data_IF_627310486428
#
_entry.id   IF_627310486428
#
_cell.length_a   1.000
_cell.length_b   1.000
_cell.length_c   1.000
_cell.angle_alpha   90.00
_cell.angle_beta   90.00
_cell.angle_gamma   90.00
#
_symmetry.space_group_name_H-M   'P 1'
#
loop_
_entity.id
_entity.type
_entity.pdbx_description
1 polymer ?
#
# COMPACT_ATOMS: atom_id res chain seq x y z
N UNK A 1 17.17 4.10 2.75
CA UNK A 1 15.82 4.86 2.45
C UNK A 1 15.03 3.38 1.71
N UNK A 2 13.92 3.28 2.08
CA UNK A 2 13.06 2.55 0.80
C UNK A 2 12.31 2.91 0.30
N UNK A 3 12.99 2.69 -1.08
CA UNK A 3 12.40 2.96 -2.38
C UNK A 3 10.91 2.66 -2.43
N UNK A 4 10.17 3.45 -1.90
CA UNK A 4 8.47 3.38 -2.07
C UNK A 4 7.79 3.81 -3.69
N UNK A 5 8.84 3.16 -4.62
CA UNK A 5 8.53 3.38 -6.34
C UNK A 5 6.83 2.13 -5.99
N UNK A 6 6.59 2.39 -6.92
CA UNK A 6 5.43 1.51 -7.35
C UNK A 6 6.27 0.07 -7.97
N UNK A 7 7.13 -0.25 -8.40
CA UNK A 7 7.61 -1.33 -8.88
C UNK A 7 8.23 -2.08 -7.02
N UNK A 8 8.72 -1.20 -5.84
CA UNK A 8 9.26 -2.10 -4.92
C UNK A 8 8.38 -2.59 -4.56
N UNK A 9 6.87 -0.87 -4.40
CA UNK A 9 5.80 -2.09 -3.56
C UNK A 9 5.05 -3.28 -4.21
N UNK A 10 4.57 -3.96 -5.89
CA UNK A 10 4.35 -4.36 -6.34
C UNK A 10 5.33 -5.80 -6.01
N UNK A 11 6.58 -5.99 -5.98
CA UNK A 11 7.37 -6.71 -5.61
C UNK A 11 7.36 -7.30 -4.29
N UNK A 12 7.30 -6.24 -2.82
CA UNK A 12 7.09 -6.47 -1.51
C UNK A 12 5.71 -7.69 -1.57
N UNK A 13 4.69 -6.82 -2.43
CA UNK A 13 3.14 -7.52 -1.98
C UNK A 13 3.51 -9.09 -2.79
N UNK A 14 4.07 -9.24 -4.23
CA UNK A 14 4.33 -10.42 -4.84
C UNK A 14 5.21 -11.49 -3.51
N UNK A 15 5.87 -11.41 -3.10
CA UNK A 15 7.01 -11.63 -2.12
C UNK A 15 5.56 -12.14 -0.92
N UNK A 16 5.31 -11.32 -0.55
CA UNK A 16 4.25 -11.66 0.87
C UNK A 16 3.05 -12.32 0.51
N UNK A 17 2.47 -12.10 -0.78
CA UNK A 17 1.40 -13.34 -0.95
C UNK A 17 1.92 -14.24 -1.79
N UNK A 18 3.10 -14.95 -2.10
CA UNK A 18 3.78 -15.86 -2.75
C UNK A 18 2.92 -16.17 -4.33
N UNK A 19 2.65 -14.75 -4.52
CA UNK A 19 2.14 -15.12 -6.34
C UNK A 19 2.31 -14.08 -7.08
N UNK A 20 2.58 -14.05 -8.39
CA UNK A 20 2.72 -13.14 -9.50
C UNK A 20 1.37 -11.99 -9.40
N UNK A 21 1.21 -11.11 -9.41
CA UNK A 21 0.44 -9.71 -9.41
C UNK A 21 0.21 -8.65 -10.51
N UNK A 22 -0.57 -9.02 -11.31
CA UNK A 22 -0.44 -8.00 -12.53
C UNK A 22 -0.21 -6.72 -11.92
N UNK A 23 1.00 -5.99 -12.91
CA UNK A 23 1.29 -4.17 -12.80
C UNK A 23 -0.31 -4.18 -12.70
N UNK A 24 -1.14 -3.68 -13.78
CA UNK A 24 -1.96 -2.84 -13.90
C UNK A 24 -3.40 -2.88 -12.16
N UNK A 25 -3.30 -3.68 -11.76
CA UNK A 25 -3.96 -4.25 -10.67
C UNK A 25 -3.38 -3.06 -9.16
N UNK A 26 -1.76 -3.61 -9.16
CA UNK A 26 -1.42 -2.90 -8.33
C UNK A 26 -1.96 -1.39 -8.61
N UNK A 27 -1.32 -0.67 -10.16
CA UNK A 27 -1.38 1.03 -10.32
C UNK A 27 -3.04 1.74 -10.27
N UNK A 28 -3.64 0.20 -10.34
CA UNK A 28 -5.25 0.52 -10.09
C UNK A 28 -5.59 0.61 -8.27
N UNK A 29 -5.02 -0.12 -7.72
CA UNK A 29 -5.54 0.20 -6.67
C UNK A 29 -4.45 1.19 -5.84
N UNK A 30 -3.39 1.49 -6.02
CA UNK A 30 -2.58 3.18 -5.83
C UNK A 30 -3.17 3.92 -5.89
N UNK A 31 -3.87 4.26 -7.47
CA UNK A 31 -4.38 5.26 -7.67
C UNK A 31 -5.67 5.37 -6.71
N UNK A 32 -6.35 4.40 -6.53
CA UNK A 32 -7.62 4.75 -5.73
C UNK A 32 -7.82 4.89 -4.33
N UNK A 33 -6.47 4.80 -3.69
CA UNK A 33 -5.83 5.21 -2.52
C UNK A 33 -5.52 6.49 -2.21
N UNK A 34 -4.69 7.06 -3.32
CA UNK A 34 -4.44 8.37 -3.76
C UNK A 34 -5.90 9.27 -3.78
N UNK A 35 -6.85 8.56 -4.49
CA UNK A 35 -8.21 9.35 -4.41
C UNK A 35 -8.96 9.49 -3.66
N UNK A 36 -8.36 8.64 -2.42
CA UNK A 36 -8.96 8.44 -1.30
C UNK A 36 -8.03 9.19 -0.48
N UNK A 37 -7.33 9.95 -0.53
CA UNK A 37 -6.69 11.04 0.21
C UNK A 37 -5.59 9.91 1.41
N UNK A 38 -6.06 8.83 1.21
CA UNK A 38 -4.69 7.96 1.91
C UNK A 38 -3.24 7.93 1.82
N UNK A 39 -2.92 7.78 0.55
CA UNK A 39 -1.64 7.88 0.09
C UNK A 39 -1.11 8.81 -0.67
N UNK A 40 -0.11 9.77 -0.57
CA UNK A 40 0.05 10.83 -1.30
C UNK A 40 1.22 10.23 -2.41
N UNK A 41 0.97 10.56 -3.80
CA UNK A 41 2.05 10.38 -5.15
C UNK A 41 2.69 10.93 -5.05
N UNK A 42 4.09 11.39 -5.07
CA UNK A 42 5.26 12.03 -5.42
C UNK A 42 6.05 11.22 -7.16
N UNK A 43 6.88 11.81 -7.51
CA UNK A 43 7.69 11.53 -8.43
C UNK A 43 9.36 11.83 -7.72
N UNK A 44 10.24 10.64 -8.38
CA UNK A 44 11.60 10.75 -7.65
C UNK A 44 12.15 11.76 -8.76
N UNK A 45 11.78 11.26 -10.05
CA UNK A 45 12.61 12.11 -11.27
C UNK A 45 11.83 12.01 -12.49
N UNK A 46 10.91 12.41 -12.49
CA UNK A 46 9.39 12.44 -13.68
C UNK A 46 8.76 11.03 -13.91
N UNK A 47 9.55 10.00 -13.67
CA UNK A 47 9.56 8.60 -14.65
C UNK A 47 8.60 7.30 -13.45
N UNK A 48 9.86 7.67 -12.40
CA UNK A 48 8.90 6.28 -11.25
C UNK A 48 8.40 7.20 -10.16
N UNK A 49 7.19 6.09 -9.88
CA UNK A 49 5.85 7.28 -8.73
C UNK A 49 7.01 6.96 -7.48
N UNK A 50 6.74 7.23 -6.44
CA UNK A 50 7.19 7.18 -5.05
C UNK A 50 5.46 7.32 -4.31
N UNK A 51 5.37 6.84 -3.36
CA UNK A 51 4.08 6.73 -2.67
C UNK A 51 4.11 7.02 -1.73
N UNK A 52 3.85 7.38 -0.40
CA UNK A 52 4.15 7.78 0.94
C UNK A 52 2.71 7.59 1.25
N UNK A 53 2.25 7.27 2.90
CA UNK A 53 0.97 7.38 2.97
C UNK A 53 0.73 8.66 3.50
N UNK A 54 -0.50 8.99 3.96
CA UNK A 54 -0.92 10.34 4.36
C UNK A 54 -0.84 10.32 6.09
N UNK A 55 -1.34 11.36 6.65
CA UNK A 55 -1.96 11.54 8.35
C UNK A 55 -2.79 10.35 8.03
N UNK A 56 -3.88 10.36 7.57
CA UNK A 56 -5.02 9.97 7.60
C UNK A 56 -4.89 8.32 6.88
N UNK A 57 -4.36 7.94 5.92
CA UNK A 57 -3.51 6.69 5.58
C UNK A 57 -3.04 6.09 6.64
N UNK A 58 -2.55 6.75 7.59
CA UNK A 58 -1.49 5.86 8.82
C UNK A 58 -2.47 5.54 9.96
N UNK A 59 -3.67 6.78 10.02
CA UNK A 59 -4.69 6.19 10.89
C UNK A 59 -5.80 5.34 10.61
N UNK A 60 -5.93 5.14 8.92
CA UNK A 60 -6.75 3.86 8.65
C UNK A 60 -6.03 2.90 8.45
N UNK A 61 -4.75 2.54 8.55
CA UNK A 61 -4.16 1.10 8.79
C UNK A 61 -4.41 0.39 10.39
N UNK A 62 -3.67 1.68 10.77
CA UNK A 62 -3.69 1.71 12.34
C UNK A 62 -5.11 1.21 12.87
N UNK A 63 -6.30 1.92 12.46
CA UNK A 63 -7.94 0.97 12.84
C UNK A 63 -7.97 -0.26 12.09
N UNK A 64 -7.36 -0.21 11.03
CA UNK A 64 -8.08 -1.79 10.42
C UNK A 64 -6.95 -2.86 11.88
N UNK A 65 -5.47 -2.69 12.03
CA UNK A 65 -4.93 -3.20 12.82
C UNK A 65 -5.40 -3.34 14.48
N UNK A 66 -6.43 -2.51 14.43
CA UNK A 66 -6.65 -2.89 16.17
C UNK A 66 -7.85 -3.55 15.64
N UNK A 67 -8.86 -3.70 14.93
CA UNK A 67 -10.07 -4.54 14.34
C UNK A 67 -9.35 -5.68 14.38
N UNK A 68 -8.77 -5.69 13.10
CA UNK A 68 -7.68 -7.18 13.02
C UNK A 68 -7.60 -8.12 14.48
N UNK A 69 -6.58 -7.03 15.29
CA UNK A 69 -6.51 -7.73 16.61
C UNK A 69 -7.37 -8.47 17.36
N UNK A 70 -8.40 -7.51 17.67
CA UNK A 70 -9.77 -7.77 17.93
C UNK A 70 -10.45 -8.95 17.63
N UNK A 71 -11.01 -8.99 16.46
CA UNK A 71 -11.54 -10.02 15.98
C UNK A 71 -10.73 -11.27 14.90
N UNK A 72 -9.96 -11.03 14.92
CA UNK A 72 -9.33 -12.38 14.10
C UNK A 72 -8.41 -13.11 15.07
N UNK A 73 -7.78 -12.85 15.97
CA UNK A 73 -7.14 -13.28 17.55
C UNK A 73 -7.98 -14.34 18.01
N UNK A 74 -9.69 -14.74 17.40
CA UNK A 74 -10.57 -15.59 18.08
C UNK A 74 -10.45 -16.83 17.69
N UNK A 75 -9.26 -16.96 16.31
CA UNK A 75 -9.84 -18.07 15.81
C UNK A 75 -8.09 -18.76 15.77
N UNK A 76 -7.31 -18.88 16.31
CA UNK A 76 -6.27 -19.56 16.74
C UNK A 76 -6.56 -20.49 17.77
#
# INVERSE_FOLDING_TARGET
MSDSSGQTIKTELEKTQGRDLLTGRVYTNLNELVDKDLVHKGSKNGRTNEYSLTDEGCEAVETRRRWEKRYLKQTA
#
